data_IF_185145085122
#
_entry.id   IF_185145085122
#
_cell.length_a   1.000
_cell.length_b   1.000
_cell.length_c   1.000
_cell.angle_alpha   90.00
_cell.angle_beta   90.00
_cell.angle_gamma   90.00
#
_symmetry.space_group_name_H-M   'P 1'
#
loop_
_entity.id
_entity.type
_entity.pdbx_description
1 polymer ?
#
# COMPACT_ATOMS: atom_id res chain seq x y z
N UNK A 1 -29.51 8.87 2.37
CA UNK A 1 -28.27 7.49 3.20
C UNK A 1 -27.94 6.96 1.63
N UNK A 2 -26.55 6.98 1.47
CA UNK A 2 -25.89 6.29 0.26
C UNK A 2 -26.57 5.19 0.39
N UNK A 3 -27.41 4.73 -0.54
CA UNK A 3 -27.98 3.18 -0.92
C UNK A 3 -26.29 2.25 -0.93
N UNK A 4 -26.45 1.25 0.01
CA UNK A 4 -25.95 0.19 -0.49
C UNK A 4 -25.80 -0.35 -1.76
N UNK A 5 -24.97 -0.83 -2.63
CA UNK A 5 -24.81 -2.13 -3.81
C UNK A 5 -26.37 -2.99 -3.37
N UNK A 6 -27.08 -3.26 -4.70
CA UNK A 6 -27.82 -4.07 -4.64
C UNK A 6 -27.35 -5.58 -4.09
N UNK A 7 -26.29 -6.69 -4.72
CA UNK A 7 -25.75 -7.31 -4.01
C UNK A 7 -24.39 -7.19 -3.55
N UNK A 8 -24.57 -7.58 -1.94
CA UNK A 8 -23.62 -7.04 -0.84
C UNK A 8 -23.32 -8.99 -0.32
N UNK A 9 -22.17 -9.64 -0.40
CA UNK A 9 -22.04 -10.88 0.04
C UNK A 9 -20.73 -10.54 1.51
N UNK A 10 -21.28 -10.02 2.89
CA UNK A 10 -20.42 -10.18 3.53
C UNK A 10 -19.40 -11.58 3.94
N UNK A 11 -18.10 -11.75 4.03
CA UNK A 11 -17.31 -12.93 4.42
C UNK A 11 -16.91 -12.58 5.57
N UNK A 12 -16.92 -13.39 6.93
CA UNK A 12 -16.41 -13.12 8.31
C UNK A 12 -15.30 -14.02 8.39
N UNK A 13 -14.33 -13.41 9.48
CA UNK A 13 -13.27 -14.43 10.23
C UNK A 13 -12.07 -13.87 10.38
N UNK A 14 -11.01 -14.75 11.12
CA UNK A 14 -9.97 -14.08 12.00
C UNK A 14 -8.96 -13.84 11.22
N UNK A 15 -8.72 -14.33 10.09
CA UNK A 15 -7.28 -14.60 9.54
C UNK A 15 -7.52 -13.80 8.29
N UNK A 16 -7.10 -12.82 8.15
CA UNK A 16 -7.20 -11.64 6.78
C UNK A 16 -6.54 -12.51 5.42
N UNK A 17 -5.54 -13.19 5.44
CA UNK A 17 -5.00 -13.51 4.46
C UNK A 17 -6.45 -14.85 4.08
N UNK A 18 -6.62 -15.72 4.94
CA UNK A 18 -7.35 -16.61 4.51
C UNK A 18 -8.91 -16.07 3.98
N UNK A 19 -9.48 -15.00 4.79
CA UNK A 19 -10.51 -14.21 4.22
C UNK A 19 -10.23 -13.86 3.08
N UNK A 20 -8.95 -13.35 2.75
CA UNK A 20 -8.72 -12.59 0.63
C UNK A 20 -8.65 -13.68 0.28
N UNK A 21 -8.40 -14.90 0.81
CA UNK A 21 -7.97 -16.03 -0.09
C UNK A 21 -9.70 -16.78 -0.67
N UNK A 22 -10.67 -16.55 0.32
CA UNK A 22 -11.93 -17.07 0.05
C UNK A 22 -12.54 -16.65 -0.55
N UNK A 23 -12.50 -14.85 -0.56
CA UNK A 23 -12.77 -14.06 -0.85
C UNK A 23 -12.58 -14.32 -2.50
N UNK A 24 -11.77 -14.23 -3.19
CA UNK A 24 -11.29 -14.48 -4.76
C UNK A 24 -11.69 -15.84 -4.96
N UNK A 25 -11.76 -16.82 -4.24
CA UNK A 25 -12.12 -18.04 -4.55
C UNK A 25 -14.01 -18.15 -5.21
N UNK A 26 -14.36 -17.07 -3.99
CA UNK A 26 -15.96 -16.95 -3.99
C UNK A 26 -15.74 -16.33 -5.31
N UNK A 27 -15.46 -14.80 -5.49
CA UNK A 27 -15.38 -13.94 -6.49
C UNK A 27 -15.19 -14.99 -7.73
N UNK A 28 -14.27 -15.69 -8.12
CA UNK A 28 -14.38 -16.46 -9.11
C UNK A 28 -14.89 -17.23 -9.58
N UNK A 29 -15.59 -17.96 -7.99
CA UNK A 29 -16.80 -18.89 -8.92
C UNK A 29 -18.16 -18.38 -9.08
N UNK A 30 -18.72 -16.72 -8.41
CA UNK A 30 -19.60 -16.38 -8.97
C UNK A 30 -19.47 -15.66 -10.52
N UNK A 31 -18.20 -15.47 -10.49
CA UNK A 31 -17.76 -14.50 -12.21
C UNK A 31 -18.10 -15.99 -13.02
N UNK A 32 -17.60 -17.09 -12.57
CA UNK A 32 -17.84 -17.98 -14.01
C UNK A 32 -19.47 -18.94 -14.01
N UNK A 33 -20.19 -18.43 -13.23
CA UNK A 33 -21.58 -18.84 -13.30
C UNK A 33 -22.50 -17.90 -14.20
N UNK A 34 -21.92 -16.86 -14.41
CA UNK A 34 -22.23 -15.80 -15.71
C UNK A 34 -23.92 -15.47 -15.15
N UNK A 35 -23.90 -14.84 -13.89
CA UNK A 35 -25.50 -14.99 -13.19
C UNK A 35 -26.03 -13.54 -14.01
N UNK A 36 -27.36 -14.02 -14.59
CA UNK A 36 -27.92 -13.03 -15.65
C UNK A 36 -28.23 -12.17 -14.29
N UNK A 37 -28.11 -10.72 -15.48
CA UNK A 37 -28.27 -8.89 -14.33
C UNK A 37 -27.08 -8.98 -13.05
N UNK A 38 -26.20 -9.65 -13.17
CA UNK A 38 -25.35 -9.59 -12.16
C UNK A 38 -24.00 -8.61 -13.19
N UNK A 39 -23.68 -7.69 -12.27
CA UNK A 39 -22.69 -6.88 -12.57
C UNK A 39 -21.23 -7.42 -12.46
N UNK A 40 -20.56 -7.22 -12.64
CA UNK A 40 -18.82 -7.97 -12.59
C UNK A 40 -18.90 -7.80 -10.61
N UNK A 41 -18.40 -8.41 -10.11
CA UNK A 41 -18.24 -8.00 -8.83
C UNK A 41 -17.18 -7.67 -8.21
N UNK A 42 -16.84 -6.66 -6.84
CA UNK A 42 -16.06 -6.27 -6.78
C UNK A 42 -16.04 -6.62 -5.52
N UNK A 43 -14.18 -6.70 -5.13
CA UNK A 43 -13.99 -6.68 -3.63
C UNK A 43 -13.82 -5.66 -3.24
N UNK A 44 -14.58 -5.17 -1.69
CA UNK A 44 -13.77 -4.12 -0.70
C UNK A 44 -12.76 -4.15 -0.46
N UNK A 45 -12.05 -5.22 -0.33
CA UNK A 45 -10.67 -4.88 -0.10
C UNK A 45 -9.76 -4.80 -1.92
N UNK A 46 -9.39 -3.38 -1.60
CA UNK A 46 -8.75 -3.12 -2.54
C UNK A 46 -7.30 -3.58 -2.87
N UNK A 47 -7.15 -3.81 -4.32
CA UNK A 47 -6.46 -4.66 -4.83
C UNK A 47 -5.18 -4.35 -3.94
N UNK A 48 -4.32 -5.26 -3.04
CA UNK A 48 -2.79 -5.14 -2.53
C UNK A 48 -2.27 -4.20 -3.73
N UNK A 49 -1.88 -3.25 -2.92
CA UNK A 49 -1.13 -1.73 -3.18
C UNK A 49 0.72 -2.75 -3.52
N UNK A 50 1.14 -2.45 -4.21
CA UNK A 50 2.45 -2.50 -4.56
C UNK A 50 3.01 -1.63 -3.16
N UNK A 51 4.25 -2.16 -2.37
CA UNK A 51 4.68 -1.22 -1.24
C UNK A 51 6.15 -1.65 -1.14
N UNK A 52 7.34 -0.64 -1.30
CA UNK A 52 8.43 -0.89 -0.96
C UNK A 52 8.45 -0.62 0.72
N UNK A 53 9.34 -1.94 1.21
CA UNK A 53 9.63 -2.25 2.23
C UNK A 53 10.70 -2.15 2.64
N UNK A 54 11.47 -0.98 3.53
CA UNK A 54 12.41 -0.95 4.46
C UNK A 54 12.81 -1.72 5.06
N UNK A 55 13.32 -2.96 5.60
CA UNK A 55 13.26 -2.97 6.54
C UNK A 55 14.87 -3.11 7.51
N UNK A 56 15.51 -2.27 8.76
CA UNK A 56 16.16 -1.51 9.05
C UNK A 56 16.51 -2.22 10.01
N UNK A 57 18.07 -3.05 10.14
CA UNK A 57 18.47 -3.52 11.79
C UNK A 57 19.02 -2.63 12.08
N UNK A 58 17.85 -1.97 13.12
CA UNK A 58 18.73 -1.11 14.27
C UNK A 58 20.00 -1.30 14.99
N UNK A 59 20.39 -2.67 15.01
CA UNK A 59 21.79 -2.66 15.72
C UNK A 59 22.41 -1.88 15.09
N UNK A 60 22.89 -2.59 13.65
CA UNK A 60 23.30 -1.95 12.98
C UNK A 60 23.81 -1.05 12.63
N UNK A 61 22.59 -0.23 12.19
CA UNK A 61 22.42 1.00 11.90
C UNK A 61 23.11 1.93 13.57
N UNK A 62 22.83 1.82 14.68
CA UNK A 62 23.27 2.44 15.79
C UNK A 62 24.79 2.16 15.94
N UNK A 63 25.67 0.87 15.32
CA UNK A 63 26.81 0.79 15.91
C UNK A 63 27.55 1.36 14.28
N UNK A 64 26.98 1.77 13.33
CA UNK A 64 27.37 2.59 12.37
C UNK A 64 27.36 4.26 12.46
N UNK A 65 26.65 4.74 13.91
CA UNK A 65 26.22 5.69 14.35
C UNK A 65 25.20 6.63 13.81
N UNK A 66 24.14 5.78 12.78
CA UNK A 66 23.24 6.19 12.32
C UNK A 66 21.96 6.09 12.91
N UNK A 67 21.48 7.33 13.23
CA UNK A 67 19.92 7.05 13.78
C UNK A 67 18.64 6.38 12.94
N UNK A 68 18.00 5.62 13.56
CA UNK A 68 16.73 5.70 12.08
C UNK A 68 15.49 6.50 12.14
N UNK A 69 15.89 7.74 12.77
CA UNK A 69 15.60 9.06 11.83
C UNK A 69 16.06 9.89 11.25
N UNK A 70 17.58 9.58 10.90
CA UNK A 70 18.36 10.29 9.76
C UNK A 70 17.92 9.30 8.63
N UNK A 71 17.75 8.06 8.81
CA UNK A 71 17.93 6.79 7.70
C UNK A 71 16.14 7.54 7.24
N UNK A 72 15.06 7.40 7.75
CA UNK A 72 13.92 7.77 7.71
C UNK A 72 13.78 9.06 6.78
N UNK A 73 14.27 9.94 7.33
CA UNK A 73 14.86 11.15 6.62
C UNK A 73 15.24 11.60 4.94
N UNK A 74 16.50 10.80 5.15
CA UNK A 74 17.21 10.68 3.70
C UNK A 74 16.27 9.98 3.08
N UNK A 75 15.49 8.86 3.05
CA UNK A 75 15.08 7.82 2.21
C UNK A 75 13.63 8.78 1.74
N UNK A 76 13.21 9.86 2.61
CA UNK A 76 11.70 10.57 2.10
C UNK A 76 12.80 11.55 1.04
N UNK A 77 13.87 12.41 1.52
CA UNK A 77 14.37 13.07 0.49
C UNK A 77 14.61 12.27 -0.76
N UNK A 78 15.20 11.39 -0.88
CA UNK A 78 15.73 10.61 -2.15
C UNK A 78 14.35 10.19 -2.77
N UNK A 79 13.58 9.82 -2.12
CA UNK A 79 12.18 9.22 -2.91
C UNK A 79 11.24 10.20 -3.29
N UNK A 80 10.94 11.76 -2.36
CA UNK A 80 9.58 12.60 -2.53
C UNK A 80 10.33 13.53 -2.60
N UNK A 81 11.60 13.65 -2.43
CA UNK A 81 12.47 15.49 -2.48
C UNK A 81 12.20 16.16 -1.16
N UNK A 82 13.27 17.04 -0.71
CA UNK A 82 13.18 18.24 -0.02
C UNK A 82 12.82 19.53 -0.27
N UNK A 83 12.27 20.33 -0.36
CA UNK A 83 11.91 21.76 -0.29
C UNK A 83 12.96 21.91 0.49
N UNK A 84 13.98 22.95 -0.82
CA UNK A 84 15.09 23.84 -0.29
C UNK A 84 14.88 24.86 -0.26
N UNK A 85 13.80 25.40 -1.28
CA UNK A 85 13.63 26.89 -0.95
C UNK A 85 12.34 27.27 -1.73
N UNK A 86 11.89 28.33 -1.67
CA UNK A 86 10.73 28.93 -2.81
C UNK A 86 11.40 30.27 -4.03
N UNK A 87 11.33 30.13 -4.58
CA UNK A 87 10.81 30.83 -6.15
C UNK A 87 9.61 32.23 -6.13
N UNK A 88 9.94 32.97 -5.72
CA UNK A 88 9.09 34.10 -5.81
C UNK A 88 8.81 34.58 -6.86
N UNK A 89 6.99 34.58 -7.83
CA UNK A 89 7.20 35.34 -8.96
C UNK A 89 6.39 36.23 -8.52
N UNK A 90 6.20 37.60 -8.38
CA UNK A 90 5.59 38.97 -8.10
C UNK A 90 4.75 38.46 -6.62
N UNK A 91 3.20 38.08 -6.94
CA UNK A 91 2.43 37.62 -5.82
C UNK A 91 2.83 35.82 -5.47
N UNK A 92 2.72 35.62 -6.25
CA UNK A 92 3.17 33.78 -5.98
C UNK A 92 4.40 32.86 -5.51
N UNK A 93 3.94 32.10 -4.97
CA UNK A 93 5.20 31.55 -4.43
C UNK A 93 5.16 30.20 -5.08
N UNK A 94 6.93 29.79 -5.32
CA UNK A 94 6.56 28.33 -5.97
C UNK A 94 7.81 27.50 -5.32
N UNK A 95 7.67 26.61 -4.85
CA UNK A 95 8.56 25.45 -3.56
C UNK A 95 9.39 24.97 -4.93
N UNK A 96 10.69 25.11 -4.76
CA UNK A 96 12.08 24.54 -5.30
C UNK A 96 12.27 22.78 -4.68
N UNK A 97 11.94 22.05 -4.96
CA UNK A 97 12.11 20.56 -4.24
C UNK A 97 13.15 20.11 -5.29
N UNK A 98 14.23 19.62 -4.35
CA UNK A 98 15.47 18.93 -4.44
C UNK A 98 15.17 17.33 -4.78
N UNK A 99 14.99 16.61 -5.61
CA UNK A 99 15.42 15.24 -5.48
C UNK A 99 15.81 14.43 -6.12
N UNK A 100 16.12 13.10 -6.26
CA UNK A 100 16.75 12.50 -6.65
C UNK A 100 16.30 12.24 -8.25
N UNK A 101 16.67 11.44 -9.64
CA UNK A 101 16.80 11.52 -10.60
C UNK A 101 15.10 10.32 -10.83
N UNK A 102 14.45 10.18 -11.48
CA UNK A 102 13.42 9.36 -11.43
C UNK A 102 13.78 7.85 -11.97
N UNK A 103 14.78 7.61 -12.50
CA UNK A 103 14.94 6.25 -12.73
C UNK A 103 16.17 5.82 -11.89
N UNK A 104 16.53 6.70 -10.94
CA UNK A 104 17.19 6.47 -9.65
C UNK A 104 16.35 5.89 -8.44
N UNK A 105 15.52 6.73 -8.26
CA UNK A 105 14.51 6.86 -7.39
C UNK A 105 13.37 5.25 -7.61
N UNK A 106 13.17 5.26 -8.82
CA UNK A 106 12.10 3.65 -9.20
C UNK A 106 13.20 2.30 -9.39
N UNK A 107 14.35 2.58 -9.04
CA UNK A 107 15.69 1.25 -9.35
C UNK A 107 15.82 0.91 -7.59
N UNK A 108 15.18 -0.35 -7.33
CA UNK A 108 15.63 -0.65 -5.71
C UNK A 108 17.51 -0.87 -5.80
N UNK A 109 18.02 -1.46 -6.73
CA UNK A 109 19.12 -1.48 -6.38
C UNK A 109 20.08 0.07 -6.53
N UNK A 110 19.78 1.07 -7.18
CA UNK A 110 19.97 2.64 -6.60
C UNK A 110 19.54 2.83 -5.26
N UNK A 111 18.15 2.18 -4.87
CA UNK A 111 17.85 2.88 -3.44
C UNK A 111 19.11 1.93 -2.77
N UNK A 112 18.83 0.81 -2.63
CA UNK A 112 19.76 0.03 -1.88
C UNK A 112 21.27 0.35 -1.47
N UNK A 113 21.67 1.04 -2.57
CA UNK A 113 23.31 1.81 -3.13
C UNK A 113 23.11 2.97 -2.43
N UNK A 114 22.28 3.88 -1.72
CA UNK A 114 22.12 5.06 -1.45
C UNK A 114 23.06 5.45 -0.10
N UNK A 115 23.96 6.07 -0.19
CA UNK A 115 25.15 6.50 0.94
C UNK A 115 24.61 7.54 2.10
N UNK A 116 24.60 7.16 2.51
CA UNK A 116 24.69 7.98 4.12
C UNK A 116 25.73 8.17 4.73
N UNK A 117 26.02 9.96 4.61
CA UNK A 117 27.11 10.42 4.55
C UNK A 117 26.90 11.35 5.61
N UNK A 118 27.49 11.34 6.86
CA UNK A 118 27.58 11.52 8.21
C UNK A 118 28.61 12.01 8.79
N UNK A 119 29.07 12.99 9.73
CA UNK A 119 30.09 13.20 10.68
C UNK A 119 30.32 12.42 12.02
N UNK A 120 30.92 11.37 12.14
CA UNK A 120 31.01 10.52 13.03
C UNK A 120 31.84 11.25 13.97
N UNK A 121 30.66 11.55 15.60
CA UNK A 121 31.35 12.09 16.60
C UNK A 121 32.49 11.50 17.38
N UNK A 122 31.88 9.66 17.38
CA UNK A 122 33.04 9.04 18.10
C UNK A 122 34.20 8.60 17.49
N UNK A 123 34.42 9.05 16.20
CA UNK A 123 35.66 8.48 15.25
C UNK A 123 36.67 10.24 15.17
N UNK A 124 36.21 11.33 15.68
CA UNK A 124 36.70 12.57 15.61
C UNK A 124 36.08 13.43 14.99
N UNK A 125 35.33 12.89 14.34
CA UNK A 125 34.63 14.14 13.40
C UNK A 125 34.56 13.85 11.78
N UNK A 126 35.36 12.52 11.74
CA UNK A 126 35.63 12.01 10.21
C UNK A 126 34.29 11.62 9.36
N UNK A 127 34.78 12.32 8.26
CA UNK A 127 33.06 11.85 7.35
C UNK A 127 32.84 10.36 7.23
N UNK A 128 32.49 9.55 7.17
CA UNK A 128 32.06 8.14 6.40
C UNK A 128 30.28 8.18 6.11
N UNK A 129 30.87 7.28 4.59
CA UNK A 129 29.75 6.93 3.87
C UNK A 129 29.63 6.11 3.55
N UNK A 130 28.66 5.35 4.39
CA UNK A 130 27.62 3.80 4.27
C UNK A 130 26.40 3.71 3.99
N UNK A 131 26.31 2.32 2.51
CA UNK A 131 25.16 1.98 2.09
C UNK A 131 24.64 1.63 2.74
N UNK A 132 22.89 2.33 2.05
CA UNK A 132 22.06 1.42 2.71
C UNK A 132 21.56 0.11 3.06
N UNK A 133 22.24 -0.82 1.93
CA UNK A 133 22.43 -2.16 1.99
C UNK A 133 23.48 -2.96 3.37
N UNK A 134 24.17 -1.72 4.06
CA UNK A 134 24.73 -2.57 5.27
C UNK A 134 24.10 -2.54 6.74
N UNK A 135 22.81 -1.73 6.73
CA UNK A 135 22.29 -1.75 7.60
C UNK A 135 20.41 -1.81 7.52
N UNK A 136 19.68 -2.12 6.39
CA UNK A 136 18.84 -2.40 5.72
C UNK A 136 18.24 -3.20 4.50
N UNK A 137 17.40 -4.17 4.83
CA UNK A 137 17.17 -5.22 3.80
C UNK A 137 15.92 -4.64 2.70
N UNK A 138 15.94 -4.30 1.66
CA UNK A 138 14.65 -3.66 0.91
C UNK A 138 13.59 -4.97 0.41
N UNK A 139 12.21 -4.63 0.36
CA UNK A 139 12.28 -5.59 -0.82
C UNK A 139 10.73 -5.10 -1.48
N UNK A 140 9.74 -6.06 -2.31
CA UNK A 140 8.72 -5.80 -2.72
C UNK A 140 7.80 -6.03 -1.49
N UNK A 141 6.38 -5.38 -0.92
CA UNK A 141 5.36 -6.14 -0.43
C UNK A 141 3.84 -5.47 -0.71
N UNK A 142 3.01 -5.98 -0.51
CA UNK A 142 1.83 -5.99 -0.26
C UNK A 142 1.30 -5.24 0.74
N UNK A 143 0.77 -4.32 0.31
CA UNK A 143 -0.12 -3.92 1.50
C UNK A 143 -1.80 -3.74 1.23
N UNK A 144 -2.08 -3.95 2.16
CA UNK A 144 -3.83 -4.22 2.36
C UNK A 144 -4.17 -2.66 2.64
N UNK A 145 -4.96 -2.30 1.72
CA UNK A 145 -5.81 -0.78 1.71
C UNK A 145 -6.14 -0.64 3.33
N UNK A 146 -6.73 -1.54 3.73
CA UNK A 146 -7.53 -1.23 5.06
C UNK A 146 -8.05 -2.26 5.73
N UNK A 147 -8.57 -2.80 6.49
CA UNK A 147 -8.83 -4.13 6.86
C UNK A 147 -10.46 -3.75 7.63
N UNK A 148 -11.92 -3.55 7.33
CA UNK A 148 -12.93 -3.63 8.05
C UNK A 148 -13.28 -4.63 8.93
N UNK A 149 -14.07 -3.93 9.91
CA UNK A 149 -14.37 -4.85 10.78
C UNK A 149 -15.93 -4.41 10.99
N UNK A 150 -16.94 -5.63 11.37
CA UNK A 150 -18.26 -5.78 12.03
C UNK A 150 -18.29 -6.70 13.33
N UNK A 151 -18.81 -5.81 14.25
CA UNK A 151 -18.93 -6.73 15.69
C UNK A 151 -17.37 -7.06 16.14
N UNK A 152 -16.36 -6.31 15.88
CA UNK A 152 -15.09 -6.68 16.37
C UNK A 152 -14.42 -7.69 15.39
N UNK A 153 -15.58 -8.69 14.41
CA UNK A 153 -14.32 -9.66 13.41
C UNK A 153 -14.27 -8.77 12.45
N UNK A 154 -13.35 -9.53 11.71
CA UNK A 154 -12.82 -8.88 10.32
C UNK A 154 -13.50 -9.46 8.78
N UNK A 155 -14.31 -8.19 8.62
CA UNK A 155 -15.18 -8.86 7.13
C UNK A 155 -14.30 -8.29 6.07
N UNK A 156 -14.89 -8.84 5.24
CA UNK A 156 -14.79 -8.46 3.70
C UNK A 156 -15.80 -8.96 2.77
N UNK A 157 -16.14 -7.47 1.90
CA UNK A 157 -17.57 -7.52 0.88
C UNK A 157 -17.05 -7.48 -0.28
N UNK A 158 -18.27 -8.45 -0.75
CA UNK A 158 -17.96 -8.34 -2.25
C UNK A 158 -19.79 -7.82 -2.64
N UNK A 159 -19.46 -6.79 -3.58
CA UNK A 159 -20.10 -6.14 -4.16
C UNK A 159 -20.75 -6.05 -5.49
N UNK A 160 -21.85 -5.69 -6.00
CA UNK A 160 -22.06 -5.67 -6.93
C UNK A 160 -23.41 -4.81 -7.69
N UNK A 161 -23.12 -4.16 -8.41
CA UNK A 161 -24.91 -3.51 -9.33
C UNK A 161 -25.56 -4.53 -9.73
N UNK A 162 -26.77 -4.41 -10.03
CA UNK A 162 -27.77 -4.79 -10.94
C UNK A 162 -27.61 -4.46 -12.43
N UNK A 163 -27.81 -5.08 -13.28
CA UNK A 163 -27.59 -4.72 -14.69
C UNK A 163 -29.24 -4.04 -15.26
N UNK A 164 -29.38 -3.15 -15.70
CA UNK A 164 -30.42 -2.38 -16.13
C UNK A 164 -31.64 -3.49 -16.94
N UNK A 165 -32.78 -3.33 -16.57
CA UNK A 165 -34.03 -4.31 -16.94
C UNK A 165 -33.75 -5.50 -15.97
N UNK A 166 -33.04 -6.19 -14.75
CA UNK A 166 -33.23 -7.15 -14.22
C UNK A 166 -33.77 -6.45 -12.65
N UNK A 167 -34.44 -7.18 -12.55
CA UNK A 167 -35.00 -7.03 -10.83
C UNK A 167 -33.78 -6.84 -9.48
N UNK A 168 -34.12 -6.05 -8.74
CA UNK A 168 -32.59 -6.26 -7.94
C UNK A 168 -32.88 -7.50 -6.97
N UNK A 169 -34.13 -7.89 -6.40
CA UNK A 169 -34.19 -8.67 -5.49
C UNK A 169 -34.30 -10.28 -6.02
N UNK A 170 -34.74 -10.40 -7.17
CA UNK A 170 -34.53 -11.22 -8.18
C UNK A 170 -33.10 -11.99 -8.21
N UNK A 171 -32.20 -11.24 -8.50
CA UNK A 171 -31.03 -10.98 -8.74
C UNK A 171 -30.35 -11.46 -7.66
N UNK A 172 -30.56 -10.96 -6.54
CA UNK A 172 -30.01 -10.94 -5.07
C UNK A 172 -30.42 -12.23 -4.24
N UNK A 173 -31.90 -12.89 -4.86
CA UNK A 173 -32.38 -14.33 -4.33
C UNK A 173 -31.14 -15.31 -5.27
N UNK A 174 -30.88 -15.06 -6.27
CA UNK A 174 -30.40 -16.00 -7.61
C UNK A 174 -28.96 -16.08 -6.88
N UNK A 175 -28.44 -14.83 -6.72
CA UNK A 175 -26.90 -15.04 -6.15
C UNK A 175 -26.81 -15.93 -4.60
N UNK A 176 -27.89 -15.64 -3.59
CA UNK A 176 -28.01 -15.88 -2.66
C UNK A 176 -28.05 -17.85 -2.60
N UNK A 177 -28.89 -18.51 -3.42
CA UNK A 177 -28.92 -19.93 -3.84
C UNK A 177 -27.85 -20.14 -3.59
N UNK A 178 -26.35 -19.75 -4.97
CA UNK A 178 -25.72 -19.94 -5.17
C UNK A 178 -24.42 -20.22 -4.31
N UNK A 179 -24.28 -19.35 -3.10
CA UNK A 179 -23.28 -19.13 -1.97
C UNK A 179 -23.72 -20.19 -0.65
N UNK A 180 -25.36 -20.48 -1.01
CA UNK A 180 -25.42 -21.25 0.56
C UNK A 180 -25.40 -22.77 -0.29
#
# INVERSE_FOLDING_TARGET
>A
PPVGKPISIEITGDKLEALTATGDQLKLYLDSLDIAGVEKLKSDVAASKPEIVFNINRERANREGISTGMIGMELRNAVFGAEASKFRDENDEYPIMIRYQEDQRMDLNALNNLKFTYRDMNMGGQIRNVPLSSFANIYYDNSYGGVKRKAQTRIITLESNVLAGYNPNEVAANVEMQVN
#
